data_IF_937934957454
#
_entry.id   IF_937934957454
#
_cell.length_a   1.000
_cell.length_b   1.000
_cell.length_c   1.000
_cell.angle_alpha   90.00
_cell.angle_beta   90.00
_cell.angle_gamma   90.00
#
_symmetry.space_group_name_H-M   'P 1'
#
loop_
_entity.id
_entity.type
_entity.pdbx_description
1 polymer ?
#
# COMPACT_ATOMS: atom_id res chain seq x y z
N UNK A 1 14.00 4.11 4.55
CA UNK A 1 14.08 4.42 3.07
C UNK A 1 13.65 5.75 3.51
N UNK A 2 14.52 6.93 3.78
CA UNK A 2 13.90 8.66 3.63
C UNK A 2 13.41 8.91 2.49
N UNK A 3 12.15 9.12 2.08
CA UNK A 3 11.47 9.14 1.14
C UNK A 3 11.49 11.02 1.55
N UNK A 4 12.34 11.75 0.06
CA UNK A 4 11.57 13.50 0.49
C UNK A 4 10.32 13.09 -0.49
N UNK A 5 10.11 14.63 -1.31
CA UNK A 5 9.08 14.28 -2.47
C UNK A 5 9.52 13.67 -3.81
N UNK A 6 9.15 12.94 -4.61
CA UNK A 6 9.36 12.50 -5.77
C UNK A 6 9.61 13.20 -6.55
N UNK A 7 10.50 13.02 -7.55
CA UNK A 7 11.72 13.96 -8.69
C UNK A 7 10.09 13.90 -10.09
N UNK A 8 9.60 13.12 -10.37
CA UNK A 8 8.99 12.87 -11.23
C UNK A 8 7.38 11.84 -10.79
N UNK A 9 6.64 12.15 -11.76
CA UNK A 9 5.05 11.49 -11.62
C UNK A 9 4.26 11.67 -12.78
N UNK A 10 4.65 9.93 -13.49
CA UNK A 10 3.74 9.66 -14.58
C UNK A 10 2.36 8.87 -13.94
N UNK A 11 1.30 9.46 -14.17
CA UNK A 11 -0.27 8.69 -14.33
C UNK A 11 -0.95 8.39 -15.31
N UNK A 12 -1.29 7.49 -15.32
CA UNK A 12 -2.17 6.90 -16.30
C UNK A 12 -3.49 6.34 -16.16
N UNK A 13 -4.82 6.39 -16.29
CA UNK A 13 -5.68 6.00 -15.49
C UNK A 13 -7.14 6.30 -16.79
N UNK A 14 -8.72 5.63 -16.21
CA UNK A 14 -9.33 6.05 -17.40
C UNK A 14 -10.85 5.02 -16.60
N UNK A 15 -12.06 5.04 -17.18
CA UNK A 15 -12.67 4.11 -16.93
C UNK A 15 -13.45 2.93 -17.94
N UNK A 16 -12.44 2.02 -17.51
CA UNK A 16 -11.57 0.74 -18.13
C UNK A 16 -13.15 -0.33 -17.82
N UNK A 17 -12.95 -0.78 -16.54
CA UNK A 17 -13.65 -1.81 -16.09
C UNK A 17 -15.48 -0.95 -15.58
N UNK A 18 -15.64 -0.05 -15.48
CA UNK A 18 -17.40 0.03 -15.14
C UNK A 18 -16.81 1.64 -15.72
N UNK A 19 -17.38 1.53 -17.49
CA UNK A 19 -17.38 2.87 -18.23
C UNK A 19 -18.60 3.91 -18.03
N UNK A 20 -19.77 3.01 -17.76
CA UNK A 20 -21.49 3.74 -17.72
C UNK A 20 -21.44 4.15 -16.26
N UNK A 21 -20.37 4.11 -15.00
CA UNK A 21 -21.14 4.32 -14.00
C UNK A 21 -20.97 5.40 -13.08
N UNK A 22 -21.94 6.32 -12.80
CA UNK A 22 -21.96 7.99 -12.53
C UNK A 22 -20.48 8.60 -12.09
N UNK A 23 -19.43 8.00 -11.37
CA UNK A 23 -18.03 8.22 -10.78
C UNK A 23 -17.43 8.91 -11.52
N UNK A 24 -16.67 10.74 -11.16
CA UNK A 24 -16.00 11.00 -12.56
C UNK A 24 -14.39 10.37 -12.41
N UNK A 25 -14.05 9.80 -11.40
CA UNK A 25 -12.63 9.51 -10.98
C UNK A 25 -12.68 7.88 -12.08
N UNK A 26 -10.82 7.97 -12.56
CA UNK A 26 -11.00 6.57 -13.01
C UNK A 26 -11.30 5.58 -12.04
N UNK A 27 -11.48 4.29 -12.76
CA UNK A 27 -11.65 3.29 -12.13
C UNK A 27 -10.13 1.89 -11.78
N UNK A 28 -9.84 2.66 -13.09
CA UNK A 28 -8.17 1.96 -13.11
C UNK A 28 -7.32 3.58 -13.21
N UNK A 29 -5.93 3.18 -12.11
CA UNK A 29 -4.90 3.96 -12.42
C UNK A 29 -3.88 3.55 -11.49
N UNK A 30 -2.93 3.46 -12.98
CA UNK A 30 -1.30 3.58 -12.56
C UNK A 30 -0.75 4.63 -12.60
N UNK A 31 -0.25 4.88 -11.61
CA UNK A 31 0.91 5.84 -11.16
C UNK A 31 2.49 5.66 -10.75
N UNK A 32 3.44 6.22 -11.79
CA UNK A 32 4.78 6.09 -11.61
C UNK A 32 5.36 6.98 -10.65
N UNK A 33 6.15 7.00 -9.40
CA UNK A 33 6.75 7.90 -8.70
C UNK A 33 8.37 7.84 -8.83
N UNK A 34 9.28 8.62 -9.09
CA UNK A 34 10.71 8.40 -9.04
C UNK A 34 11.11 9.53 -7.89
N UNK A 35 11.55 8.55 -7.22
CA UNK A 35 12.48 8.87 -5.86
C UNK A 35 14.29 8.61 -5.61
N UNK A 36 15.12 9.22 -5.45
CA UNK A 36 16.43 8.85 -5.19
C UNK A 36 16.44 7.12 -4.74
N UNK A 37 17.03 6.57 -5.61
CA UNK A 37 16.96 4.95 -5.21
C UNK A 37 16.36 4.26 -5.04
N UNK A 38 14.71 4.57 -5.58
CA UNK A 38 13.90 3.94 -5.60
C UNK A 38 12.86 4.41 -6.86
N UNK A 39 11.42 3.59 -6.95
CA UNK A 39 10.47 3.68 -7.66
C UNK A 39 9.23 3.22 -7.12
N UNK A 40 8.27 3.95 -6.86
CA UNK A 40 6.82 3.40 -6.09
C UNK A 40 5.99 3.39 -7.45
N UNK A 41 5.21 2.81 -7.19
CA UNK A 41 4.11 2.17 -8.38
C UNK A 41 3.06 2.16 -7.67
N UNK A 42 2.28 3.20 -7.59
CA UNK A 42 0.78 2.46 -7.20
C UNK A 42 -0.19 2.38 -8.49
N UNK A 43 -1.22 1.30 -8.41
CA UNK A 43 -1.69 0.38 -8.96
C UNK A 43 -3.04 0.55 -8.21
N UNK A 44 -4.11 0.94 -9.06
CA UNK A 44 -5.57 0.69 -8.33
C UNK A 44 -6.10 -0.01 -9.78
N UNK A 45 -7.46 -0.93 -9.29
CA UNK A 45 -7.93 -1.39 -10.66
C UNK A 45 -9.17 -1.98 -9.95
N UNK A 46 -10.58 -1.03 -10.20
CA UNK A 46 -11.64 -1.50 -9.82
C UNK A 46 -12.16 -3.10 -10.41
N UNK A 47 -12.74 -4.09 -9.69
CA UNK A 47 -12.99 -5.19 -10.34
C UNK A 47 -12.34 -6.02 -10.94
N UNK A 48 -10.70 -5.97 -10.11
CA UNK A 48 -10.15 -6.67 -10.13
C UNK A 48 -9.54 -7.43 -8.73
N UNK A 49 -9.94 -8.66 -8.54
CA UNK A 49 -10.13 -9.43 -7.05
C UNK A 49 -8.50 -9.90 -6.28
N UNK A 50 -8.01 -10.48 -7.68
CA UNK A 50 -6.17 -11.46 -7.78
C UNK A 50 -5.97 -10.27 -8.13
N UNK A 51 -5.15 -9.18 -7.19
CA UNK A 51 -4.15 -8.64 -7.28
C UNK A 51 -2.31 -9.09 -7.28
N UNK A 52 -1.56 -8.22 -7.69
CA UNK A 52 -0.53 -8.61 -7.58
C UNK A 52 -0.14 -9.76 -6.21
N UNK A 53 1.03 -10.41 -6.32
CA UNK A 53 0.82 -11.53 -4.83
C UNK A 53 -0.24 -12.65 -4.76
N UNK A 54 -1.26 -12.42 -5.42
CA UNK A 54 -2.20 -12.89 -5.01
C UNK A 54 -3.33 -12.27 -3.98
N UNK A 55 -2.77 -11.24 -3.73
CA UNK A 55 -3.43 -10.55 -2.75
C UNK A 55 -4.19 -9.26 -3.45
N UNK A 56 -5.57 -8.98 -2.85
CA UNK A 56 -6.61 -7.61 -3.76
C UNK A 56 -5.97 -6.31 -3.48
N UNK A 57 -5.00 -6.35 -2.12
CA UNK A 57 -4.78 -5.12 -1.79
C UNK A 57 -3.41 -5.08 -0.72
N UNK A 58 -2.45 -4.41 -1.04
CA UNK A 58 -1.22 -4.42 -0.07
C UNK A 58 -0.06 -3.60 -0.31
N UNK A 59 0.75 -4.08 0.23
CA UNK A 59 2.13 -3.37 -0.43
C UNK A 59 3.43 -4.22 -0.71
N UNK A 60 3.84 -4.08 -1.58
CA UNK A 60 5.53 -4.92 -1.74
C UNK A 60 6.84 -3.94 -1.69
N UNK A 61 7.58 -4.63 -0.89
CA UNK A 61 9.07 -3.88 -1.05
C UNK A 61 10.18 -4.83 -1.73
N UNK A 62 10.11 -4.57 -2.83
CA UNK A 62 10.69 -5.65 -3.78
C UNK A 62 12.07 -5.04 -3.83
N UNK A 63 12.96 -6.18 -3.34
CA UNK A 63 14.33 -5.96 -3.42
C UNK A 63 15.35 -7.39 -3.81
N UNK A 64 16.05 -6.87 -3.72
CA UNK A 64 17.65 -7.86 -4.60
C UNK A 64 17.49 -9.24 -4.29
N UNK A 65 17.28 -9.44 -3.16
CA UNK A 65 17.59 -10.70 -1.86
C UNK A 65 16.20 -11.53 -1.85
N UNK A 66 15.16 -10.70 -2.10
CA UNK A 66 13.77 -11.10 -1.16
C UNK A 66 12.36 -9.57 -1.46
N UNK A 67 11.91 -10.20 -1.91
CA UNK A 67 9.79 -9.05 -1.60
C UNK A 67 9.63 -9.21 -0.21
N UNK A 68 8.63 -8.18 0.03
CA UNK A 68 8.24 -8.52 1.48
C UNK A 68 7.44 -7.63 1.30
N UNK A 69 5.71 -8.70 1.48
CA UNK A 69 4.51 -8.54 0.84
C UNK A 69 3.79 -8.22 2.21
N UNK A 70 2.84 -7.39 2.42
CA UNK A 70 2.16 -7.21 3.29
C UNK A 70 0.95 -6.67 2.93
N UNK A 71 -0.46 -7.20 4.14
CA UNK A 71 -1.57 -5.97 3.76
C UNK A 71 -2.35 -6.36 5.24
N UNK A 72 -3.59 -6.47 5.59
CA UNK A 72 -4.44 -6.47 6.95
C UNK A 72 -4.68 -7.89 7.08
N UNK A 73 -4.27 -9.11 6.06
CA UNK A 73 -4.15 -10.31 6.60
C UNK A 73 -3.35 -10.82 7.04
N UNK A 74 -1.81 -9.95 6.67
CA UNK A 74 -0.43 -10.42 7.29
C UNK A 74 0.56 -10.11 6.31
N UNK A 75 1.45 -10.33 6.81
CA UNK A 75 2.90 -10.38 5.77
C UNK A 75 3.76 -11.31 5.49
N UNK A 76 4.68 -11.37 4.54
CA UNK A 76 5.78 -12.66 4.14
C UNK A 76 6.89 -11.92 3.33
N UNK A 77 7.68 -13.24 3.39
CA UNK A 77 8.65 -12.50 2.43
C UNK A 77 8.89 -13.65 1.47
N UNK A 78 9.22 -13.11 0.31
CA UNK A 78 9.45 -14.28 -1.12
C UNK A 78 10.70 -13.88 -1.27
N UNK A 79 11.40 -15.15 -1.41
CA UNK A 79 12.96 -15.52 -1.75
C UNK A 79 13.24 -14.93 -3.00
N UNK A 80 13.90 -13.97 -3.30
CA UNK A 80 14.49 -13.72 -4.83
C UNK A 80 15.01 -15.09 -5.71
N UNK A 81 14.81 -15.99 -6.71
CA UNK A 81 14.81 -17.26 -6.62
C UNK A 81 16.94 -17.16 -7.70
N UNK A 82 17.35 -16.54 -7.71
CA UNK A 82 18.70 -16.29 -7.90
C UNK A 82 19.86 -15.41 -7.26
N UNK A 83 19.20 -14.62 -5.77
CA UNK A 83 20.31 -14.10 -4.78
C UNK A 83 20.77 -15.35 -4.21
N UNK A 84 21.89 -15.04 -3.76
CA UNK A 84 23.01 -15.65 -3.07
C UNK A 84 22.61 -15.44 -1.47
N UNK A 85 21.93 -14.52 -1.32
CA UNK A 85 21.34 -13.93 0.89
C UNK A 85 19.90 -14.09 0.07
N UNK A 86 19.56 -15.45 0.38
CA UNK A 86 18.16 -15.65 0.02
C UNK A 86 17.80 -15.53 1.76
N UNK A 87 16.43 -14.78 1.54
CA UNK A 87 15.72 -15.01 3.06
C UNK A 87 13.89 -15.17 2.56
N UNK A 88 13.54 -15.57 3.10
CA UNK A 88 11.85 -16.01 2.57
C UNK A 88 11.12 -16.47 4.25
N UNK A 89 10.19 -16.07 4.09
CA UNK A 89 9.51 -16.03 5.58
C UNK A 89 8.14 -16.23 5.39
N UNK A 90 7.22 -17.55 5.64
CA UNK A 90 6.26 -17.71 5.37
C UNK A 90 5.25 -16.66 5.61
N UNK A 91 3.47 -17.03 5.38
CA UNK A 91 3.03 -16.02 6.00
C UNK A 91 2.64 -16.02 7.39
N UNK A 92 2.82 -14.65 8.04
CA UNK A 92 2.95 -14.29 9.34
C UNK A 92 1.63 -13.55 9.30
N UNK A 93 0.45 -14.26 10.10
CA UNK A 93 -0.75 -13.77 10.40
C UNK A 93 -0.61 -12.25 11.66
N UNK A 94 -1.39 -11.40 11.19
CA UNK A 94 -1.53 -10.55 12.49
C UNK A 94 -2.25 -10.71 13.39
N UNK A 95 -2.19 -10.50 15.01
CA UNK A 95 -2.65 -9.98 16.13
C UNK A 95 -3.79 -10.04 16.20
N UNK A 96 -4.05 -8.57 15.43
CA UNK A 96 -5.39 -8.35 14.71
C UNK A 96 -5.15 -6.95 13.82
N UNK A 97 -6.39 -7.02 13.06
CA UNK A 97 -6.59 -5.88 11.84
C UNK A 97 -6.38 -4.58 12.21
N UNK A 98 -5.96 -4.14 13.20
CA UNK A 98 -5.42 -2.20 13.26
C UNK A 98 -6.74 -1.63 13.38
N UNK A 99 -8.04 -1.74 12.70
CA UNK A 99 -9.23 -0.96 12.04
C UNK A 99 -9.50 -0.72 13.32
N UNK A 100 -10.20 -1.49 14.40
CA UNK A 100 -10.79 -0.84 15.95
C UNK A 100 -9.83 0.19 16.71
N UNK A 101 -8.75 -0.38 17.11
CA UNK A 101 -7.60 0.31 17.59
C UNK A 101 -7.35 1.92 16.64
N UNK A 102 -7.80 1.90 15.21
CA UNK A 102 -7.61 2.97 14.61
C UNK A 102 -8.34 4.16 14.91
N UNK A 103 -9.89 3.12 14.83
CA UNK A 103 -10.92 4.35 15.07
C UNK A 103 -10.99 4.94 16.43
N UNK A 104 -10.97 3.68 17.50
CA UNK A 104 -10.82 4.29 19.06
C UNK A 104 -9.64 5.53 19.09
N UNK A 105 -8.60 5.42 18.89
CA UNK A 105 -7.77 6.75 17.90
C UNK A 105 -8.23 7.80 17.91
N UNK A 106 -8.88 7.89 16.85
CA UNK A 106 -9.39 9.19 15.95
C UNK A 106 -10.66 9.62 17.18
N UNK A 107 -11.41 8.93 18.00
CA UNK A 107 -12.20 9.10 18.82
C UNK A 107 -11.97 9.68 19.74
N UNK A 108 -11.03 9.00 20.47
CA UNK A 108 -10.20 9.76 21.59
C UNK A 108 -9.86 11.17 21.17
N UNK A 109 -9.26 11.18 20.35
CA UNK A 109 -8.55 12.42 19.74
C UNK A 109 -9.98 13.78 19.74
N UNK A 110 -10.91 13.35 18.78
CA UNK A 110 -12.22 14.27 19.18
C UNK A 110 -12.50 14.26 20.43
N UNK A 111 -12.73 13.69 21.42
CA UNK A 111 -12.75 13.68 22.91
C UNK A 111 -12.36 14.32 23.44
N UNK A 112 -11.02 14.22 23.51
CA UNK A 112 -9.61 15.29 23.94
C UNK A 112 -10.01 16.71 23.39
N UNK A 113 -10.68 16.74 22.32
CA UNK A 113 -10.63 18.16 21.31
C UNK A 113 -8.78 18.55 21.34
N UNK A 114 -8.51 17.45 21.08
CA UNK A 114 -6.41 17.40 20.78
C UNK A 114 -6.33 16.61 19.58
N UNK A 115 -5.79 17.58 18.80
CA UNK A 115 -4.94 16.59 17.28
C UNK A 115 -3.98 16.24 17.64
N UNK A 116 -3.08 16.11 18.64
CA UNK A 116 -1.82 15.53 18.88
C UNK A 116 -2.59 13.91 19.65
N UNK A 117 -3.38 14.07 19.35
CA UNK A 117 -3.49 12.04 19.81
C UNK A 117 -3.74 11.70 18.80
N UNK A 118 -3.43 12.31 17.23
CA UNK A 118 -4.46 11.53 16.32
C UNK A 118 -2.75 10.22 15.76
N UNK A 119 -2.80 9.28 15.94
CA UNK A 119 -1.40 8.73 15.90
C UNK A 119 -1.18 8.78 13.82
N UNK A 120 -2.21 8.63 13.27
CA UNK A 120 -2.30 9.25 11.30
C UNK A 120 -2.49 10.16 11.28
N UNK A 121 -1.42 11.49 11.78
CA UNK A 121 -1.98 12.90 11.09
C UNK A 121 -2.30 13.07 9.56
N UNK A 122 -2.42 14.31 9.32
CA UNK A 122 -2.62 14.62 7.86
C UNK A 122 -1.43 15.34 7.57
N UNK A 123 -0.53 15.33 8.00
CA UNK A 123 0.96 15.99 7.74
C UNK A 123 1.77 15.02 7.14
N UNK A 124 1.45 13.32 7.59
CA UNK A 124 2.31 12.53 7.31
C UNK A 124 1.46 11.44 6.02
#
# INVERSE_FOLDING_TARGET
MQASLPKTIVGLGGKFAYPNLAEETPDTLTTLYEFDGFNLVWDSAMGIDNGSYERDHGIAFIGNNATLILNRGGWEVIEERRSKNKVAKPLVKPTDRGLDKHSQNFISAIRANDPSFVNCSIQE
#
